data_IF_480779310371
#
_entry.id   IF_480779310371
#
_cell.length_a   1.000
_cell.length_b   1.000
_cell.length_c   1.000
_cell.angle_alpha   90.00
_cell.angle_beta   90.00
_cell.angle_gamma   90.00
#
_symmetry.space_group_name_H-M   'P 1'
#
loop_
_entity.id
_entity.type
_entity.pdbx_description
1 polymer ?
#
# COMPACT_ATOMS: atom_id res chain seq x y z
N UNK A 1 -2.52 8.04 -0.34
CA UNK A 1 -1.37 8.80 -1.58
C UNK A 1 -1.03 10.20 -0.38
N UNK A 2 -1.40 10.78 0.63
CA UNK A 2 -0.65 11.86 0.62
C UNK A 2 -0.37 11.20 1.78
N UNK A 3 -0.67 9.99 2.85
CA UNK A 3 -0.01 9.33 3.71
C UNK A 3 1.21 9.17 3.14
N UNK A 4 0.91 8.39 1.99
CA UNK A 4 2.43 7.90 2.02
C UNK A 4 3.41 8.55 1.12
N UNK A 5 2.63 9.71 0.32
CA UNK A 5 3.95 10.82 0.43
C UNK A 5 4.41 11.24 1.41
N UNK A 6 3.87 11.61 2.21
CA UNK A 6 4.16 12.31 3.75
C UNK A 6 5.27 10.95 4.50
N UNK A 7 5.24 9.58 4.11
CA UNK A 7 5.59 8.79 4.75
C UNK A 7 6.84 9.16 3.69
N UNK A 8 7.34 9.05 2.73
CA UNK A 8 8.72 9.50 1.83
C UNK A 8 8.37 8.62 0.75
N UNK A 9 7.35 8.08 0.09
CA UNK A 9 7.18 7.47 -1.44
C UNK A 9 6.93 9.38 -2.46
N UNK A 10 7.45 8.52 -3.79
CA UNK A 10 7.61 9.52 -4.66
C UNK A 10 6.05 9.57 -5.16
N UNK A 11 5.42 8.14 -4.87
CA UNK A 11 4.08 8.60 -5.66
C UNK A 11 3.34 7.56 -4.44
N UNK A 12 1.38 7.89 -4.45
CA UNK A 12 1.03 7.13 -3.57
C UNK A 12 0.64 6.09 -4.87
N UNK A 13 -0.36 4.87 -4.41
CA UNK A 13 -0.79 3.61 -5.67
C UNK A 13 -1.45 4.39 -6.10
N UNK A 14 -2.77 5.41 -5.66
CA UNK A 14 -3.60 5.93 -6.97
C UNK A 14 -2.65 6.73 -7.98
N UNK A 15 -1.55 7.63 -7.22
CA UNK A 15 -0.84 8.24 -8.34
C UNK A 15 -0.01 7.35 -9.58
N UNK A 16 0.09 6.42 -9.13
CA UNK A 16 0.64 5.01 -9.53
C UNK A 16 0.25 4.25 -10.82
N UNK A 17 -1.22 3.83 -10.40
CA UNK A 17 -2.08 3.47 -10.99
C UNK A 17 -2.85 4.33 -12.29
N UNK A 18 -2.66 5.52 -11.72
CA UNK A 18 -3.27 6.59 -13.12
C UNK A 18 -1.76 6.72 -14.35
N UNK A 19 -0.73 6.85 -13.70
CA UNK A 19 0.76 6.65 -14.55
C UNK A 19 0.40 5.12 -15.27
N UNK A 20 0.41 4.35 -14.66
CA UNK A 20 0.47 3.05 -15.23
C UNK A 20 -0.83 3.46 -16.77
N UNK A 21 -1.91 3.35 -15.85
CA UNK A 21 -3.48 3.51 -17.13
C UNK A 21 -4.19 2.89 -16.35
N UNK A 22 -5.65 3.24 -15.44
CA UNK A 22 -6.51 2.51 -15.09
C UNK A 22 -7.35 1.60 -16.08
N UNK A 23 -7.48 1.53 -17.47
CA UNK A 23 -8.05 0.36 -18.35
C UNK A 23 -6.55 -0.33 -18.54
N UNK A 24 -5.99 -0.87 -17.85
CA UNK A 24 -5.46 -2.15 -17.94
C UNK A 24 -5.91 -3.06 -17.53
N UNK A 25 -6.25 -3.88 -18.94
CA UNK A 25 -6.72 -5.10 -18.36
C UNK A 25 -8.33 -4.38 -18.04
N UNK A 26 -8.84 -3.32 -18.25
CA UNK A 26 -10.19 -3.18 -18.34
C UNK A 26 -10.94 -3.56 -19.59
N UNK A 27 -12.48 -3.51 -19.86
CA UNK A 27 -12.81 -3.87 -21.09
C UNK A 27 -14.37 -2.52 -20.88
N UNK A 28 -14.66 -1.90 -21.52
CA UNK A 28 -16.33 -0.73 -21.22
C UNK A 28 -17.10 -2.50 -20.90
N UNK A 29 -18.24 -1.59 -20.35
CA UNK A 29 -19.01 -2.39 -19.60
C UNK A 29 -18.86 -3.59 -18.88
N UNK A 30 -17.56 -3.69 -18.53
CA UNK A 30 -17.11 -5.06 -17.68
C UNK A 30 -17.30 -4.40 -16.22
N UNK A 31 -17.80 -5.38 -15.44
CA UNK A 31 -17.96 -5.52 -13.47
C UNK A 31 -16.65 -6.22 -13.43
N UNK A 32 -15.80 -5.42 -12.93
CA UNK A 32 -14.65 -6.08 -12.02
C UNK A 32 -14.54 -5.89 -10.31
N UNK A 33 -13.66 -6.13 -9.91
CA UNK A 33 -13.66 -6.80 -8.39
C UNK A 33 -13.09 -4.94 -8.12
N UNK A 34 -12.91 -3.84 -8.79
CA UNK A 34 -12.95 -2.77 -8.56
C UNK A 34 -13.48 -1.79 -9.17
N UNK A 35 -14.87 -1.75 -8.72
CA UNK A 35 -15.91 -1.05 -9.02
C UNK A 35 -16.05 0.98 -9.10
N UNK A 36 -14.48 1.40 -8.44
CA UNK A 36 -14.13 2.77 -8.54
C UNK A 36 -13.76 2.92 -9.70
N UNK A 37 -12.53 2.01 -10.08
CA UNK A 37 -11.81 2.32 -11.38
C UNK A 37 -13.10 1.50 -12.51
N UNK A 38 -13.51 0.82 -12.28
CA UNK A 38 -14.22 0.71 -13.69
C UNK A 38 -15.64 2.13 -13.92
N UNK A 39 -15.77 2.05 -13.19
CA UNK A 39 -16.91 3.71 -12.70
C UNK A 39 -15.88 4.81 -13.45
N UNK A 40 -14.61 4.87 -12.75
CA UNK A 40 -13.67 5.76 -13.90
C UNK A 40 -13.43 5.56 -15.31
N UNK A 41 -12.86 4.16 -15.71
CA UNK A 41 -13.01 4.15 -17.01
C UNK A 41 -13.76 4.16 -18.23
N UNK A 42 -15.75 3.67 -17.10
CA UNK A 42 -16.41 4.39 -18.07
C UNK A 42 -16.62 5.90 -18.35
N UNK A 43 -16.43 7.12 -17.53
CA UNK A 43 -16.46 8.30 -17.68
C UNK A 43 -15.20 8.73 -18.50
N UNK A 44 -14.07 7.51 -19.75
CA UNK A 44 -12.78 8.13 -19.87
C UNK A 44 -12.37 8.47 -19.05
N UNK A 45 -11.96 8.58 -17.82
CA UNK A 45 -10.91 8.95 -16.97
C UNK A 45 -10.09 7.82 -16.62
N UNK A 46 -8.54 7.53 -17.32
CA UNK A 46 -8.16 6.19 -17.30
C UNK A 46 -6.54 6.56 -17.58
N UNK A 47 -6.52 7.18 -16.31
CA UNK A 47 -5.12 8.25 -15.52
C UNK A 47 -4.62 9.18 -16.14
N UNK A 48 -3.53 9.31 -16.22
CA UNK A 48 -2.63 10.92 -16.53
C UNK A 48 -2.39 10.94 -18.09
N UNK A 49 -2.48 9.84 -18.97
CA UNK A 49 -2.63 10.03 -20.70
C UNK A 49 -4.26 10.42 -21.19
N UNK A 50 -5.23 10.08 -20.36
CA UNK A 50 -6.35 11.22 -20.70
C UNK A 50 -6.23 12.85 -20.09
N UNK A 51 -5.98 12.88 -19.09
CA UNK A 51 -5.77 14.07 -18.32
C UNK A 51 -6.13 13.65 -17.37
N UNK A 52 -7.21 12.78 -17.17
CA UNK A 52 -7.94 12.29 -15.78
C UNK A 52 -7.81 10.90 -15.59
N UNK A 53 -7.82 10.91 -14.47
CA UNK A 53 -7.77 9.12 -13.85
C UNK A 53 -8.36 9.43 -11.75
N UNK A 54 -7.88 8.86 -11.41
CA UNK A 54 -8.09 9.04 -9.63
C UNK A 54 -7.77 10.29 -9.26
N UNK A 55 -6.97 11.30 -9.91
CA UNK A 55 -7.11 12.88 -9.94
C UNK A 55 -7.41 13.15 -11.58
N UNK A 56 -7.53 14.64 -11.06
CA UNK A 56 -7.18 15.09 -12.61
C UNK A 56 -6.04 15.73 -12.73
N UNK A 57 -5.38 15.92 -13.78
CA UNK A 57 -4.41 16.46 -14.17
C UNK A 57 -4.01 17.83 -14.76
N UNK A 58 -2.92 18.88 -14.19
CA UNK A 58 -2.77 19.70 -15.13
C UNK A 58 -2.01 19.67 -16.07
N UNK A 59 -0.96 20.73 -16.90
CA UNK A 59 -0.72 20.77 -18.36
C UNK A 59 0.88 20.28 -17.53
N UNK A 60 1.22 20.19 -17.04
CA UNK A 60 2.25 19.62 -16.13
C UNK A 60 2.49 18.43 -15.60
N UNK A 61 1.44 17.70 -15.66
CA UNK A 61 0.99 16.40 -15.15
C UNK A 61 1.29 16.44 -13.60
N UNK A 62 1.18 17.36 -12.67
CA UNK A 62 0.69 17.34 -11.45
C UNK A 62 -1.05 16.43 -11.67
N UNK A 63 -1.10 15.97 -9.97
CA UNK A 63 -2.42 15.64 -9.82
C UNK A 63 -2.99 16.86 -9.41
N UNK A 64 -3.97 16.78 -9.18
CA UNK A 64 -5.54 17.65 -8.32
C UNK A 64 -6.10 17.01 -8.09
N UNK A 65 -6.54 16.80 -6.64
CA UNK A 65 -7.55 15.83 -6.18
C UNK A 65 -9.04 16.77 -7.11
N UNK A 66 -9.33 15.19 -7.47
CA UNK A 66 -11.12 15.29 -8.18
C UNK A 66 -12.31 15.10 -7.63
N UNK A 67 -13.68 16.32 -7.48
CA UNK A 67 -14.57 16.21 -6.96
C UNK A 67 -15.45 15.11 -7.77
N UNK A 68 -15.18 14.84 -9.07
CA UNK A 68 -15.89 13.18 -9.61
C UNK A 68 -15.49 12.23 -8.97
N UNK A 69 -14.20 11.94 -8.61
CA UNK A 69 -13.58 11.03 -8.10
C UNK A 69 -13.96 10.97 -6.83
N UNK A 70 -14.14 11.70 -6.17
CA UNK A 70 -14.71 11.82 -4.49
C UNK A 70 -16.27 11.15 -4.46
N UNK A 71 -16.65 12.00 -5.31
CA UNK A 71 -18.14 11.46 -5.62
C UNK A 71 -18.29 9.75 -6.21
N UNK A 72 -17.71 9.49 -6.73
CA UNK A 72 -17.81 8.24 -7.02
C UNK A 72 -17.32 7.06 -5.84
N UNK A 73 -16.54 7.84 -5.24
CA UNK A 73 -15.98 6.65 -4.00
C UNK A 73 -17.62 6.84 -3.25
N UNK A 74 -17.69 8.20 -2.71
CA UNK A 74 -19.45 8.21 -2.26
C UNK A 74 -20.36 7.33 -2.37
N UNK A 75 -20.43 7.59 -3.43
CA UNK A 75 -21.32 6.85 -4.52
C UNK A 75 -21.26 4.82 -4.53
N UNK A 76 -20.20 4.65 -4.22
CA UNK A 76 -19.94 2.95 -4.37
C UNK A 76 -19.23 2.37 -2.87
N UNK A 77 -18.50 3.61 -1.57
CA UNK A 77 -18.67 2.75 -1.04
C UNK A 77 -19.77 3.27 0.18
N UNK A 78 -20.43 3.84 -0.28
CA UNK A 78 -21.37 4.82 0.75
C UNK A 78 -20.90 5.74 2.01
N UNK A 79 -19.23 5.81 2.03
CA UNK A 79 -18.52 6.66 2.96
C UNK A 79 -18.55 7.89 2.04
N UNK A 80 -19.13 8.99 2.91
CA UNK A 80 -18.68 10.78 2.67
C UNK A 80 -17.85 11.14 3.13
N UNK A 81 -16.74 11.96 2.44
CA UNK A 81 -15.84 12.82 2.46
C UNK A 81 -15.84 12.93 4.12
N UNK A 82 -14.75 12.66 5.08
CA UNK A 82 -14.73 13.73 6.53
C UNK A 82 -14.45 12.34 7.52
N UNK A 83 -14.58 10.76 7.37
CA UNK A 83 -14.56 10.05 7.98
C UNK A 83 -13.31 9.39 7.88
N UNK A 84 -12.26 10.21 7.19
CA UNK A 84 -10.80 10.00 6.84
C UNK A 84 -9.54 8.57 8.07
N UNK A 85 -9.30 7.83 7.90
CA UNK A 85 -8.46 7.09 9.12
C UNK A 85 -7.30 8.25 8.98
N UNK A 86 -6.66 8.77 10.18
CA UNK A 86 -5.17 9.07 10.30
C UNK A 86 -4.78 8.91 9.48
N UNK A 87 -3.12 9.13 9.47
CA UNK A 87 -2.57 9.23 8.55
C UNK A 87 -1.58 7.95 9.02
N UNK A 88 -1.18 8.05 10.62
CA UNK A 88 -0.70 6.88 11.16
C UNK A 88 -1.42 5.63 10.92
N UNK A 89 -2.70 5.58 10.77
CA UNK A 89 -3.57 4.29 10.46
C UNK A 89 -3.44 3.92 9.66
N UNK A 90 -3.33 4.90 8.23
CA UNK A 90 -3.04 4.67 6.77
C UNK A 90 -1.32 3.80 6.45
N UNK A 91 -0.70 4.54 7.38
CA UNK A 91 0.85 4.06 7.04
C UNK A 91 0.94 2.65 7.73
N UNK A 92 0.20 2.43 8.92
CA UNK A 92 0.31 0.89 9.58
C UNK A 92 -0.52 0.08 8.75
N UNK A 93 -1.62 0.43 8.22
CA UNK A 93 -2.33 -0.48 7.38
C UNK A 93 -1.85 -0.76 5.89
N UNK A 94 -1.22 0.12 5.33
CA UNK A 94 -0.25 -0.17 3.73
C UNK A 94 0.91 -0.96 3.97
N UNK A 95 1.85 -0.68 5.24
CA UNK A 95 3.29 -0.71 5.49
C UNK A 95 3.56 -1.97 6.20
N UNK A 96 2.92 -2.30 7.44
CA UNK A 96 2.86 -3.18 7.82
C UNK A 96 2.63 -4.52 7.46
N UNK A 97 1.97 -4.42 6.11
CA UNK A 97 1.78 -6.06 5.87
C UNK A 97 2.32 -6.26 4.46
N UNK A 98 3.63 -5.25 4.46
CA UNK A 98 4.64 -5.84 3.69
C UNK A 98 6.04 -6.24 4.48
N UNK A 99 5.80 -5.64 5.61
CA UNK A 99 6.93 -6.07 7.10
C UNK A 99 6.58 -7.80 7.27
N UNK A 100 4.96 -8.06 7.23
CA UNK A 100 4.65 -9.20 7.51
C UNK A 100 4.98 -10.09 6.20
N UNK A 101 4.84 -9.96 4.89
CA UNK A 101 5.31 -10.54 3.90
C UNK A 101 6.16 -10.97 3.80
N UNK A 102 7.42 -9.98 4.37
CA UNK A 102 8.96 -9.93 4.02
C UNK A 102 9.25 -11.04 5.29
N UNK A 103 8.72 -11.54 6.23
CA UNK A 103 9.04 -12.42 7.00
C UNK A 103 8.32 -13.42 6.35
N UNK A 104 7.28 -13.80 5.73
CA UNK A 104 6.96 -15.01 5.27
C UNK A 104 8.14 -15.54 3.79
N UNK A 105 8.37 -14.49 2.81
CA UNK A 105 9.65 -14.48 2.26
C UNK A 105 10.55 -15.60 2.90
N UNK A 106 10.98 -15.14 4.37
CA UNK A 106 12.30 -15.73 4.72
C UNK A 106 11.47 -17.11 5.36
N UNK A 107 10.67 -17.05 6.04
CA UNK A 107 9.96 -18.57 6.18
C UNK A 107 9.93 -19.45 5.20
N UNK A 108 9.65 -18.99 3.88
CA UNK A 108 9.66 -19.40 3.03
C UNK A 108 11.01 -19.90 1.93
N UNK A 109 11.82 -19.58 2.66
CA UNK A 109 13.80 -18.96 2.38
C UNK A 109 13.39 -18.99 1.04
N UNK A 110 12.70 -17.98 0.25
CA UNK A 110 12.79 -17.13 -1.34
C UNK A 110 13.92 -15.99 -1.26
N UNK A 111 14.13 -15.53 -0.01
CA UNK A 111 15.17 -14.38 0.22
C UNK A 111 16.11 -15.08 1.49
N UNK A 112 17.59 -14.62 1.13
CA UNK A 112 18.97 -15.34 2.05
C UNK A 112 18.60 -14.47 3.71
N UNK A 113 18.63 -13.70 3.45
CA UNK A 113 18.42 -12.25 4.85
C UNK A 113 17.52 -10.94 4.78
N UNK A 114 17.23 -10.72 5.83
CA UNK A 114 16.10 -9.51 5.83
C UNK A 114 16.64 -8.51 5.23
N UNK A 115 18.18 -8.16 5.27
CA UNK A 115 18.20 -7.07 4.46
C UNK A 115 18.49 -7.12 2.63
N UNK A 116 18.19 -8.87 2.58
CA UNK A 116 18.14 -8.30 1.06
C UNK A 116 16.55 -8.11 0.25
N UNK A 117 15.19 -7.71 0.85
CA UNK A 117 14.32 -7.88 0.87
C UNK A 117 14.16 -6.28 1.13
N UNK A 118 14.77 -5.37 2.42
CA UNK A 118 15.10 -3.75 2.29
C UNK A 118 15.86 -3.55 0.90
N UNK A 119 17.24 -4.03 0.50
CA UNK A 119 17.70 -3.87 -0.52
C UNK A 119 16.51 -3.72 -2.07
N UNK A 120 15.94 -4.72 -2.38
CA UNK A 120 14.91 -4.55 -3.17
C UNK A 120 14.35 -3.90 -3.23
N UNK A 121 13.32 -3.15 -1.71
CA UNK A 121 12.60 -1.87 -2.12
C UNK A 121 13.26 -0.44 -1.80
N UNK A 122 14.12 -0.62 -1.78
CA UNK A 122 15.49 0.33 -1.31
C UNK A 122 15.47 0.66 -3.05
N UNK A 123 15.62 -0.24 -3.89
CA UNK A 123 16.35 -0.18 -5.24
C UNK A 123 15.33 -0.57 -6.32
N UNK A 124 14.08 -1.02 -5.67
CA UNK A 124 13.09 -1.48 -6.63
C UNK A 124 12.17 -1.08 -6.69
N UNK A 125 11.54 -0.67 -5.26
CA UNK A 125 10.05 -0.21 -5.24
C UNK A 125 10.31 1.53 -4.61
N UNK A 126 11.31 2.21 -4.68
CA UNK A 126 11.39 3.66 -4.80
C UNK A 126 11.14 3.61 -3.12
N UNK A 127 11.52 2.96 -2.00
CA UNK A 127 11.42 2.77 -0.60
C UNK A 127 11.99 3.79 -0.14
N UNK A 128 11.81 4.97 1.03
CA UNK A 128 12.70 6.18 1.48
C UNK A 128 13.48 5.79 2.16
N UNK A 129 14.86 5.65 1.40
CA UNK A 129 15.92 5.35 2.37
C UNK A 129 16.39 5.85 3.55
N UNK A 130 15.99 6.86 4.08
CA UNK A 130 15.97 7.21 5.40
C UNK A 130 15.17 6.26 6.60
N UNK A 131 14.33 5.20 5.89
CA UNK A 131 13.33 4.30 6.42
C UNK A 131 14.17 2.64 6.51
N UNK A 132 15.33 2.71 5.27
CA UNK A 132 16.07 1.46 5.80
C UNK A 132 15.29 0.17 5.36
N UNK A 133 14.09 0.72 4.58
CA UNK A 133 13.43 -0.34 3.97
C UNK A 133 12.01 -1.54 4.78
N UNK A 134 11.70 -2.37 4.57
CA UNK A 134 10.41 -2.78 5.22
C UNK A 134 11.10 -3.58 6.58
N UNK A 135 11.91 -4.10 6.52
CA UNK A 135 12.71 -5.25 7.82
C UNK A 135 13.23 -4.11 8.97
N UNK A 136 14.04 -3.25 8.20
CA UNK A 136 14.73 -2.30 9.32
C UNK A 136 13.45 -1.39 9.97
N UNK A 137 12.83 -1.35 9.38
CA UNK A 137 11.44 -0.35 9.11
C UNK A 137 10.82 -0.67 10.35
N UNK A 138 10.69 -2.25 10.46
CA UNK A 138 9.71 -3.29 11.45
C UNK A 138 10.53 -2.78 12.63
N UNK A 139 11.98 -3.08 12.89
CA UNK A 139 12.51 -2.82 13.71
C UNK A 139 12.43 -1.84 14.58
N UNK A 140 12.31 -0.19 13.86
CA UNK A 140 11.82 0.86 14.09
C UNK A 140 10.40 1.30 14.95
N UNK A 141 9.75 0.31 14.54
CA UNK A 141 8.49 0.46 14.81
C UNK A 141 7.63 -0.72 15.86
N UNK A 142 9.05 -1.92 16.06
CA UNK A 142 8.78 -2.87 16.62
C UNK A 142 7.47 -4.08 16.76
N UNK A 143 7.91 -5.12 17.01
CA UNK A 143 6.85 -6.21 16.45
C UNK A 143 5.74 -6.43 17.16
N UNK A 144 5.39 -6.14 18.30
CA UNK A 144 3.72 -5.76 19.01
C UNK A 144 3.10 -4.88 18.19
N UNK A 145 4.04 -3.72 17.50
CA UNK A 145 2.55 -2.71 17.16
C UNK A 145 2.65 -3.13 15.43
N UNK A 146 3.47 -4.26 15.06
CA UNK A 146 3.23 -4.55 13.70
C UNK A 146 2.15 -5.58 13.54
N UNK A 147 2.71 -6.95 14.97
CA UNK A 147 1.44 -8.26 14.86
C UNK A 147 0.42 -7.14 15.58
N UNK A 148 -0.32 -6.70 16.03
CA UNK A 148 -1.58 -5.79 16.54
C UNK A 148 -2.35 -5.42 15.58
N UNK A 149 -1.50 -4.56 14.42
CA UNK A 149 -2.18 -4.14 12.95
C UNK A 149 -2.56 -5.62 12.27
N UNK A 150 -1.57 -6.29 12.19
CA UNK A 150 -1.74 -8.04 11.33
C UNK A 150 -2.85 -8.49 11.52
N UNK A 151 -2.44 -8.25 13.22
CA UNK A 151 -4.21 -9.31 13.85
C UNK A 151 -5.29 -8.34 13.86
N UNK A 152 -5.65 -7.13 13.65
CA UNK A 152 -6.63 -6.74 13.02
C UNK A 152 -6.95 -6.67 11.60
N UNK A 153 -6.12 -6.70 10.84
CA UNK A 153 -6.35 -7.18 9.29
C UNK A 153 -6.92 -8.63 8.84
N UNK A 154 -6.11 -9.33 9.80
CA UNK A 154 -6.23 -10.40 9.47
C UNK A 154 -7.70 -11.42 10.15
N UNK A 155 -7.80 -10.76 10.87
CA UNK A 155 -9.56 -10.67 11.37
C UNK A 155 -10.57 -10.13 10.20
N UNK A 156 -10.25 -9.75 9.42
CA UNK A 156 -11.12 -9.36 8.14
C UNK A 156 -10.71 -10.33 6.92
N UNK A 157 -9.99 -10.07 6.64
CA UNK A 157 -9.05 -11.44 5.55
C UNK A 157 -7.76 -11.75 6.01
N UNK A 158 -7.90 -13.32 5.80
CA UNK A 158 -6.91 -13.75 6.23
C UNK A 158 -5.24 -13.87 5.44
N UNK A 159 -5.41 -13.33 4.55
CA UNK A 159 -4.03 -12.69 3.83
C UNK A 159 -3.27 -12.28 4.12
N UNK A 160 -3.78 -11.03 5.21
CA UNK A 160 -3.03 -10.33 6.24
C UNK A 160 -2.62 -11.32 7.67
N UNK A 161 -2.68 -12.43 7.63
CA UNK A 161 -2.81 -13.17 9.03
C UNK A 161 -1.14 -13.15 9.47
N UNK A 162 -1.12 -12.75 10.57
CA UNK A 162 0.41 -12.87 10.92
C UNK A 162 1.36 -14.17 10.87
N UNK A 163 2.14 -13.84 10.59
CA UNK A 163 2.96 -15.01 10.10
C UNK A 163 3.68 -15.27 11.83
N UNK A 164 4.15 -16.40 11.60
CA UNK A 164 4.78 -17.54 13.15
C UNK A 164 6.05 -16.58 13.38
N UNK A 165 7.02 -16.11 12.26
CA UNK A 165 7.87 -15.57 13.12
C UNK A 165 7.76 -14.19 13.57
N UNK A 166 6.48 -13.45 12.80
CA UNK A 166 6.35 -12.00 13.25
C UNK A 166 5.59 -12.37 14.93
N UNK A 167 4.61 -13.42 15.00
CA UNK A 167 4.22 -13.75 16.35
C UNK A 167 5.74 -14.34 17.75
N UNK A 168 6.66 -14.73 17.28
CA UNK A 168 7.85 -15.39 17.91
C UNK A 168 8.25 -13.72 18.24
N UNK A 169 8.74 -12.85 17.19
CA UNK A 169 9.37 -11.63 17.32
C UNK A 169 8.53 -10.89 18.61
N UNK A 170 7.67 -10.91 18.20
CA UNK A 170 6.62 -9.91 19.31
C UNK A 170 6.61 -10.53 20.86
N UNK A 171 7.05 -11.85 20.93
CA UNK A 171 6.63 -12.34 22.19
C UNK A 171 8.28 -12.22 22.51
N UNK A 172 8.67 -12.66 22.44
CA UNK A 172 10.39 -12.97 22.48
C UNK A 172 11.52 -11.63 22.76
N UNK A 173 11.13 -10.49 22.19
CA UNK A 173 11.34 -9.21 21.70
C UNK A 173 12.66 -9.16 20.74
N UNK A 174 12.62 -9.85 19.54
CA UNK A 174 13.79 -9.85 19.34
C UNK A 174 13.96 -8.48 17.77
N UNK A 175 14.72 -9.01 17.03
CA UNK A 175 14.80 -7.58 15.85
C UNK A 175 14.60 -8.63 14.45
N UNK A 176 13.71 -7.46 13.39
CA UNK A 176 13.37 -8.03 12.33
C UNK A 176 14.58 -8.61 11.17
N UNK A 177 15.96 -7.58 11.31
CA UNK A 177 16.94 -7.53 10.64
C UNK A 177 17.65 -8.72 10.75
N UNK A 178 17.80 -9.47 12.11
CA UNK A 178 18.50 -10.53 12.68
C UNK A 178 17.44 -11.80 12.18
N UNK A 179 16.55 -11.85 11.09
CA UNK A 179 15.35 -13.24 10.83
C UNK A 179 16.86 -13.69 10.19
N UNK A 180 16.65 -15.02 9.98
CA UNK A 180 17.23 -15.77 9.38
C UNK A 180 16.07 -16.85 8.55
N UNK A 181 16.31 -17.39 7.26
CA UNK A 181 15.47 -18.35 6.78
C UNK A 181 15.53 -19.80 7.34
#
# INVERSE_FOLDING_TARGET
DAALNAFGFRMGPYQMSDLAGLDIGWKKGATTANPIRDALCELDRRGQKTGAGNYDYDENRRPIPSDVTAKIIADVTGVEAGGAPGQDEIIATCIYPMINEGLKILEEKMAQRASDIDIVWLNGYGWPADKGGPMLYGDMVGAEAVLATMEKLGAEDDQFAPCATLKRLAADGGHFIDVQP
#
